data_IF_098939092330
#
_entry.id   IF_098939092330
#
_cell.length_a   1.000
_cell.length_b   1.000
_cell.length_c   1.000
_cell.angle_alpha   90.00
_cell.angle_beta   90.00
_cell.angle_gamma   90.00
#
_symmetry.space_group_name_H-M   'P 1'
#
loop_
_entity.id
_entity.type
_entity.pdbx_description
1 polymer ?
#
# COMPACT_ATOMS: atom_id res chain seq x y z
N UNK A 1 -16.98 18.10 39.68
CA UNK A 1 -18.04 18.30 38.72
C UNK A 1 -17.56 19.35 37.48
N UNK A 2 -16.21 20.19 37.77
CA UNK A 2 -16.09 21.02 36.35
C UNK A 2 -15.51 20.44 35.54
N UNK A 3 -14.86 19.29 35.89
CA UNK A 3 -13.35 18.86 34.59
C UNK A 3 -14.12 18.36 33.38
N UNK A 4 -15.27 17.55 33.54
CA UNK A 4 -16.15 17.22 32.46
C UNK A 4 -16.84 18.19 31.61
N UNK A 5 -16.92 19.45 31.82
CA UNK A 5 -16.94 20.38 31.07
C UNK A 5 -15.91 20.72 30.10
N UNK A 6 -14.84 20.36 30.86
CA UNK A 6 -13.45 20.87 29.87
C UNK A 6 -13.30 19.91 28.99
N UNK A 7 -13.27 18.25 29.21
CA UNK A 7 -12.77 17.15 28.87
C UNK A 7 -13.91 16.44 27.64
N UNK A 8 -14.95 16.80 28.02
CA UNK A 8 -16.03 16.72 27.00
C UNK A 8 -16.20 17.30 25.33
N UNK A 9 -15.75 18.41 25.49
CA UNK A 9 -15.56 19.38 24.10
C UNK A 9 -13.89 19.30 23.64
N UNK A 10 -13.17 18.82 24.44
CA UNK A 10 -11.51 18.64 23.89
C UNK A 10 -11.78 17.20 23.59
N UNK A 11 -12.37 16.02 24.06
CA UNK A 11 -12.20 14.35 23.23
C UNK A 11 -13.55 14.87 22.02
N UNK A 12 -14.52 15.82 21.89
CA UNK A 12 -15.25 16.28 20.62
C UNK A 12 -14.15 16.66 19.48
N UNK A 13 -13.50 17.37 20.10
CA UNK A 13 -12.66 18.22 18.98
C UNK A 13 -11.33 17.13 18.36
N UNK A 14 -11.13 16.46 19.08
CA UNK A 14 -10.02 15.68 18.83
C UNK A 14 -10.36 14.34 18.03
N UNK A 15 -12.05 13.86 18.63
CA UNK A 15 -12.30 12.97 17.93
C UNK A 15 -13.13 13.44 15.75
N UNK A 16 -13.32 14.44 15.92
CA UNK A 16 -13.90 15.24 14.71
C UNK A 16 -12.53 15.64 14.14
N UNK A 17 -10.99 15.88 14.67
CA UNK A 17 -9.98 15.88 13.89
C UNK A 17 -9.47 14.64 13.22
N UNK A 18 -9.49 13.96 14.23
CA UNK A 18 -9.19 12.32 13.94
C UNK A 18 -10.13 12.53 12.36
N UNK A 19 -11.26 12.10 12.69
CA UNK A 19 -12.43 12.12 11.58
C UNK A 19 -12.01 12.44 10.49
N UNK A 20 -11.78 14.23 10.23
CA UNK A 20 -11.49 15.22 9.16
C UNK A 20 -9.97 14.23 8.66
N UNK A 21 -9.19 13.86 9.55
CA UNK A 21 -7.70 13.82 8.99
C UNK A 21 -8.07 12.15 8.13
N UNK A 22 -8.94 11.11 8.73
CA UNK A 22 -9.46 9.90 8.17
C UNK A 22 -9.93 10.27 6.96
N UNK A 23 -10.96 11.20 6.98
CA UNK A 23 -11.75 11.06 5.51
C UNK A 23 -10.71 11.67 4.50
N UNK A 24 -9.61 12.93 4.88
CA UNK A 24 -8.97 13.09 3.84
C UNK A 24 -7.77 11.96 3.66
N UNK A 25 -7.43 11.36 4.45
CA UNK A 25 -6.74 10.37 4.02
C UNK A 25 -6.99 9.34 3.00
N UNK A 26 -8.40 9.24 3.30
CA UNK A 26 -9.32 8.16 1.98
C UNK A 26 -9.38 8.88 0.20
N UNK A 27 -9.93 9.96 1.04
CA UNK A 27 -9.74 10.88 -0.62
C UNK A 27 -8.64 11.52 -1.21
N UNK A 28 -7.67 11.18 -0.18
CA UNK A 28 -5.92 11.39 -1.03
C UNK A 28 -5.19 10.33 -1.79
N UNK A 29 -6.31 8.98 -1.73
CA UNK A 29 -6.09 7.79 -2.12
C UNK A 29 -4.59 7.14 -2.08
N UNK A 30 -4.62 7.44 -0.66
CA UNK A 30 -3.01 6.49 -0.38
C UNK A 30 -3.20 5.19 0.02
N UNK A 31 -4.58 4.53 0.13
CA UNK A 31 -4.95 3.11 0.45
C UNK A 31 -4.77 2.20 -1.18
N UNK A 32 -4.79 2.77 -2.45
CA UNK A 32 -4.51 2.49 -3.53
C UNK A 32 -3.63 1.98 -3.67
N UNK A 33 -2.05 2.90 -3.41
CA UNK A 33 -1.09 1.69 -3.39
C UNK A 33 -0.91 1.10 -2.66
N UNK A 34 -1.59 0.46 -1.57
CA UNK A 34 -2.16 -0.41 -0.68
C UNK A 34 -2.17 -2.02 -1.21
N UNK A 35 -3.09 -1.39 -2.09
CA UNK A 35 -3.85 -2.53 -2.88
C UNK A 35 -2.82 -2.77 -4.44
N UNK A 36 -2.16 -1.95 -4.90
CA UNK A 36 -0.69 -2.23 -5.71
C UNK A 36 0.56 -2.99 -5.15
N UNK A 37 0.51 -2.65 -3.41
CA UNK A 37 1.27 -4.22 -2.86
C UNK A 37 1.10 -5.68 -2.50
N UNK A 38 -0.42 -5.80 -2.64
CA UNK A 38 -1.32 -6.38 -2.19
C UNK A 38 -1.10 -7.45 -3.27
N UNK A 39 -1.19 -6.95 -4.70
CA UNK A 39 -1.36 -7.51 -5.82
C UNK A 39 -0.14 -8.00 -6.08
N UNK A 40 1.11 -7.55 -5.95
CA UNK A 40 2.61 -8.32 -5.93
C UNK A 40 2.79 -9.35 -5.10
N UNK A 41 2.52 -9.22 -4.07
CA UNK A 41 2.96 -10.20 -3.09
C UNK A 41 2.13 -11.79 -3.12
N UNK A 42 0.72 -11.40 -3.67
CA UNK A 42 0.41 -12.71 -3.90
C UNK A 42 0.87 -13.09 -5.55
N UNK A 43 1.21 -12.31 -6.43
CA UNK A 43 1.13 -13.10 -7.77
C UNK A 43 2.89 -12.91 -7.93
N UNK A 44 3.45 -12.61 -7.88
CA UNK A 44 5.27 -12.27 -7.93
C UNK A 44 5.24 -13.71 -7.11
N UNK A 45 5.20 -15.30 -7.03
CA UNK A 45 5.86 -16.19 -6.79
C UNK A 45 6.31 -17.19 -7.98
N UNK A 46 5.34 -16.70 -9.22
CA UNK A 46 5.78 -17.48 -10.09
C UNK A 46 6.86 -16.90 -11.21
N UNK A 47 8.39 -16.99 -11.46
CA UNK A 47 9.50 -16.54 -11.92
C UNK A 47 9.05 -16.85 -13.68
N UNK A 48 8.44 -16.32 -14.27
CA UNK A 48 8.40 -16.40 -15.98
C UNK A 48 9.76 -17.34 -16.40
N UNK A 49 8.87 -18.57 -16.62
CA UNK A 49 9.95 -19.88 -17.43
C UNK A 49 11.01 -18.91 -18.18
N UNK A 50 12.37 -19.10 -17.97
CA UNK A 50 13.77 -18.20 -18.36
C UNK A 50 13.29 -19.16 -19.87
N UNK A 51 13.11 -17.64 -20.82
CA UNK A 51 12.90 -17.78 -21.94
C UNK A 51 14.07 -18.23 -22.34
N UNK A 52 14.38 -19.60 -22.83
CA UNK A 52 15.68 -20.38 -23.17
C UNK A 52 16.67 -18.96 -23.88
N UNK A 53 17.79 -18.93 -23.14
CA UNK A 53 18.80 -17.68 -24.12
C UNK A 53 19.08 -18.46 -24.75
N UNK A 54 19.07 -18.93 -25.85
CA UNK A 54 19.90 -19.12 -27.14
C UNK A 54 21.03 -19.42 -26.80
N UNK A 55 21.42 -21.06 -26.93
CA UNK A 55 21.90 -21.63 -27.24
C UNK A 55 21.85 -22.31 -28.54
N UNK A 56 22.67 -20.77 -29.31
CA UNK A 56 23.15 -20.46 -30.66
C UNK A 56 24.36 -21.33 -30.52
N UNK A 57 24.14 -22.80 -30.81
CA UNK A 57 25.22 -23.48 -31.34
C UNK A 57 26.13 -23.09 -32.18
N UNK A 58 26.69 -22.12 -31.74
CA UNK A 58 28.14 -21.81 -32.90
C UNK A 58 28.43 -23.03 -33.05
N UNK A 59 28.93 -23.77 -34.27
CA UNK A 59 29.33 -24.95 -34.68
C UNK A 59 31.02 -24.68 -34.30
N UNK A 60 31.88 -25.37 -33.88
CA UNK A 60 33.32 -25.16 -33.49
C UNK A 60 33.96 -24.56 -35.58
N UNK A 61 34.55 -23.15 -35.47
CA UNK A 61 35.31 -23.21 -36.81
C UNK A 61 36.28 -23.69 -36.39
N UNK A 62 36.82 -25.25 -36.89
CA UNK A 62 37.82 -25.54 -37.18
C UNK A 62 37.72 -27.02 -37.69
#
# INVERSE_FOLDING_TARGET
>A
MTNLLLLIPVALLLGLFGLVAFLWALKSGQFDDLDGAAHRILFDDDPPPVAKQDIKKDPPST
#
